data_IF_670519239469
#
_entry.id   IF_670519239469
#
_cell.length_a   1.000
_cell.length_b   1.000
_cell.length_c   1.000
_cell.angle_alpha   90.00
_cell.angle_beta   90.00
_cell.angle_gamma   90.00
#
_symmetry.space_group_name_H-M   'P 1'
#
loop_
_entity.id
_entity.type
_entity.pdbx_description
1 polymer ?
#
# COMPACT_ATOMS: atom_id res chain seq x y z
N UNK A 1 4.92 -9.53 -23.54
CA UNK A 1 6.50 -9.87 -22.49
C UNK A 1 5.44 -9.21 -21.46
N UNK A 2 5.96 -9.82 -20.52
CA UNK A 2 5.29 -9.61 -18.86
C UNK A 2 5.96 -8.65 -18.54
N UNK A 3 5.44 -7.60 -18.24
CA UNK A 3 5.71 -5.62 -17.53
C UNK A 3 6.45 -6.26 -16.23
N UNK A 4 7.55 -6.09 -15.71
CA UNK A 4 8.52 -5.82 -14.68
C UNK A 4 8.33 -4.80 -14.25
N UNK A 5 7.69 -4.53 -12.84
CA UNK A 5 6.94 -3.52 -11.73
C UNK A 5 8.08 -2.99 -11.26
N UNK A 6 8.83 -4.14 -10.81
CA UNK A 6 10.04 -3.95 -9.95
C UNK A 6 11.02 -4.25 -10.49
N UNK A 7 12.38 -3.52 -10.11
CA UNK A 7 13.74 -4.32 -10.28
C UNK A 7 14.37 -5.52 -9.98
N UNK A 8 13.57 -5.80 -8.95
CA UNK A 8 14.19 -7.13 -8.25
C UNK A 8 13.23 -8.03 -7.89
N UNK A 9 13.04 -9.15 -8.11
CA UNK A 9 12.01 -10.61 -7.86
C UNK A 9 11.58 -10.27 -6.45
N UNK A 10 12.45 -10.67 -5.71
CA UNK A 10 12.17 -10.53 -4.09
C UNK A 10 10.99 -9.07 -3.72
N UNK A 11 11.09 -7.84 -4.17
CA UNK A 11 10.52 -6.92 -4.11
C UNK A 11 9.21 -6.87 -4.53
N UNK A 12 9.21 -7.65 -5.24
CA UNK A 12 7.51 -7.95 -6.27
C UNK A 12 6.84 -9.20 -5.47
N UNK A 13 7.15 -10.17 -4.79
CA UNK A 13 6.96 -11.34 -3.82
C UNK A 13 6.69 -10.56 -2.38
N UNK A 14 7.96 -9.68 -2.27
CA UNK A 14 7.36 -9.05 -0.88
C UNK A 14 5.60 -8.24 -0.98
N UNK A 15 5.95 -7.06 -2.17
CA UNK A 15 4.64 -6.56 -2.16
C UNK A 15 3.29 -7.28 -2.53
N UNK A 16 3.19 -8.54 -2.96
CA UNK A 16 2.40 -9.35 -3.43
C UNK A 16 1.81 -10.00 -2.08
N UNK A 17 2.79 -10.39 -1.46
CA UNK A 17 2.61 -11.28 0.07
C UNK A 17 1.78 -10.00 0.97
N UNK A 18 2.53 -9.06 1.26
CA UNK A 18 1.77 -7.65 1.69
C UNK A 18 0.86 -7.00 1.12
N UNK A 19 0.30 -7.19 -0.09
CA UNK A 19 -1.12 -6.65 -0.51
C UNK A 19 -1.79 -7.51 -0.09
N UNK A 20 -1.46 -9.23 -0.11
CA UNK A 20 -2.59 -10.19 0.11
C UNK A 20 -2.40 -9.84 1.95
N UNK A 21 -1.57 -9.37 2.32
CA UNK A 21 -2.02 -9.53 4.14
C UNK A 21 -2.98 -8.36 4.07
N UNK A 22 -2.67 -7.36 3.76
CA UNK A 22 -3.69 -6.24 3.97
C UNK A 22 -5.07 -6.28 3.14
N UNK A 23 -5.16 -7.17 2.41
CA UNK A 23 -6.60 -7.61 1.71
C UNK A 23 -7.17 -8.71 2.54
N UNK A 24 -6.85 -9.48 3.33
CA UNK A 24 -6.92 -10.35 4.77
C UNK A 24 -7.79 -10.16 5.77
N UNK A 25 -6.92 -8.59 6.28
CA UNK A 25 -7.08 -8.24 7.21
C UNK A 25 -8.55 -7.29 7.05
N UNK A 26 -8.19 -6.30 5.36
CA UNK A 26 -9.47 -5.84 5.65
C UNK A 26 -11.19 -6.46 5.78
N UNK A 27 -10.71 -7.66 5.04
CA UNK A 27 -11.92 -8.82 5.01
C UNK A 27 -12.14 -9.00 6.23
N UNK A 28 -11.42 -8.97 7.43
CA UNK A 28 -11.90 -9.33 8.44
C UNK A 28 -12.24 -8.47 9.48
N UNK A 29 -11.74 -7.29 9.17
CA UNK A 29 -12.56 -6.00 9.66
C UNK A 29 -13.78 -5.88 9.36
N UNK A 30 -14.34 -6.65 8.43
CA UNK A 30 -15.96 -6.75 8.78
C UNK A 30 -16.80 -7.16 9.21
N UNK A 31 -16.00 -8.31 9.83
CA UNK A 31 -16.69 -9.10 11.25
C UNK A 31 -16.90 -8.17 12.52
N UNK A 32 -15.84 -6.98 12.54
CA UNK A 32 -16.13 -5.91 13.50
C UNK A 32 -17.19 -4.93 13.29
N UNK A 33 -17.96 -5.36 12.46
CA UNK A 33 -19.23 -4.43 12.38
C UNK A 33 -20.47 -5.09 12.71
N UNK A 34 -20.65 -6.56 13.01
CA UNK A 34 -21.14 -7.47 14.03
C UNK A 34 -20.80 -6.79 15.29
N UNK A 35 -20.46 -6.47 15.89
CA UNK A 35 -19.97 -6.22 17.32
C UNK A 35 -20.52 -4.66 17.80
N UNK A 36 -19.92 -3.79 16.63
CA UNK A 36 -20.79 -2.41 16.78
C UNK A 36 -20.57 -1.27 15.42
N UNK A 37 -22.01 -1.96 14.89
CA UNK A 37 -22.30 -1.00 14.07
C UNK A 37 -22.01 0.78 14.06
N UNK A 38 -21.91 1.16 12.93
CA UNK A 38 -21.50 2.56 12.80
C UNK A 38 -21.52 2.66 11.42
N UNK A 39 -21.79 4.34 10.60
CA UNK A 39 -22.22 3.99 9.30
C UNK A 39 -20.28 4.41 8.79
N UNK A 40 -20.00 5.40 9.82
CA UNK A 40 -18.35 5.83 9.39
C UNK A 40 -17.43 4.70 9.84
N UNK A 41 -17.36 3.38 10.47
CA UNK A 41 -16.82 2.46 10.41
C UNK A 41 -16.94 1.74 9.06
N UNK A 42 -18.08 1.56 8.75
CA UNK A 42 -18.47 0.88 7.65
C UNK A 42 -18.02 1.23 6.20
N UNK A 43 -17.99 3.05 6.22
CA UNK A 43 -17.22 3.29 5.36
C UNK A 43 -15.67 3.43 5.32
N UNK A 44 -15.14 3.39 5.91
CA UNK A 44 -13.44 3.33 6.54
C UNK A 44 -13.19 1.68 6.09
N UNK A 45 -14.39 0.40 6.45
CA UNK A 45 -13.99 -0.36 5.94
C UNK A 45 -14.07 -0.70 4.40
N UNK A 46 -15.16 -0.56 4.04
CA UNK A 46 -15.57 -0.52 2.85
C UNK A 46 -14.61 0.23 1.82
N UNK A 47 -13.62 1.24 2.11
CA UNK A 47 -12.86 1.88 1.35
C UNK A 47 -11.43 0.92 1.41
N UNK A 48 -11.36 0.67 2.43
CA UNK A 48 -10.07 -0.08 3.08
C UNK A 48 -10.22 -1.43 2.08
N UNK A 49 -11.00 -2.69 1.83
CA UNK A 49 -11.47 -3.34 1.34
C UNK A 49 -11.18 -3.24 -0.05
N UNK A 50 -12.37 -1.97 -0.52
CA UNK A 50 -11.51 -1.97 -1.88
C UNK A 50 -10.15 -1.78 -2.56
N UNK A 51 -9.75 -1.10 -1.89
CA UNK A 51 -8.77 -0.30 -2.07
C UNK A 51 -7.43 -1.42 -1.92
N UNK A 52 -7.53 -2.06 -0.84
CA UNK A 52 -6.36 -3.34 -1.12
C UNK A 52 -7.27 -4.46 -1.87
N UNK A 53 -8.66 -4.06 -2.77
CA UNK A 53 -8.62 -5.67 -3.17
C UNK A 53 -7.86 -4.81 -4.40
N UNK A 54 -8.09 -3.87 -5.29
CA UNK A 54 -7.16 -3.25 -6.17
C UNK A 54 -5.94 -3.03 -6.36
N UNK A 55 -5.05 -3.11 -4.82
CA UNK A 55 -3.85 -3.32 -4.75
C UNK A 55 -3.38 -4.69 -5.20
N UNK A 56 -3.82 -5.58 -4.90
CA UNK A 56 -3.56 -7.42 -4.78
C UNK A 56 -3.63 -7.71 -6.46
N UNK A 57 -4.99 -7.35 -6.84
CA UNK A 57 -4.97 -7.15 -8.78
C UNK A 57 -4.18 -7.02 -9.42
N UNK A 58 -3.61 -5.57 -9.19
CA UNK A 58 -3.07 -4.65 -10.19
C UNK A 58 -2.02 -5.19 -9.87
N UNK A 59 -1.26 -5.62 -8.70
CA UNK A 59 0.12 -6.29 -8.59
C UNK A 59 -0.06 -7.06 -9.09
N UNK A 60 -0.90 -8.46 -9.30
CA UNK A 60 -0.86 -9.65 -10.03
C UNK A 60 -0.81 -9.66 -11.17
N UNK A 61 -1.41 -8.85 -11.86
CA UNK A 61 -1.72 -8.74 -13.75
C UNK A 61 -0.94 -7.47 -13.57
N UNK A 62 0.18 -7.28 -12.83
CA UNK A 62 1.27 -6.02 -13.27
C UNK A 62 0.65 -5.07 -14.03
N UNK A 63 -0.34 -4.02 -13.78
CA UNK A 63 -0.54 -3.27 -14.54
C UNK A 63 0.08 -1.94 -13.88
N UNK A 64 0.35 -0.71 -15.22
CA UNK A 64 1.10 0.20 -14.60
C UNK A 64 0.98 0.95 -13.48
N UNK A 65 -0.23 0.95 -12.93
CA UNK A 65 -0.96 1.45 -11.73
C UNK A 65 -0.39 0.83 -10.15
N UNK A 66 0.29 -0.63 -10.36
CA UNK A 66 0.43 -1.41 -9.33
C UNK A 66 0.62 -0.54 -7.89
N UNK A 67 1.54 0.12 -8.01
CA UNK A 67 2.28 0.57 -7.09
C UNK A 67 1.85 2.06 -6.62
N UNK A 68 1.20 2.41 -7.33
CA UNK A 68 0.08 3.93 -7.01
C UNK A 68 -0.86 3.02 -5.90
N UNK A 69 -1.34 1.89 -5.78
CA UNK A 69 -2.71 1.19 -5.43
C UNK A 69 -1.78 0.61 -4.06
N UNK A 70 -0.81 0.22 -4.04
CA UNK A 70 0.25 -0.24 -2.80
C UNK A 70 0.34 0.52 -2.16
N UNK A 71 1.22 1.49 -2.09
CA UNK A 71 1.10 2.64 -1.32
C UNK A 71 -0.39 3.76 -1.08
N UNK A 72 -1.08 3.44 -1.68
CA UNK A 72 -2.40 3.86 -0.81
C UNK A 72 -2.99 3.10 0.07
N UNK A 73 -2.51 1.48 -0.23
CA UNK A 73 -3.32 0.74 0.61
C UNK A 73 -2.18 0.76 2.17
N UNK A 74 -0.69 0.69 1.86
CA UNK A 74 -0.01 1.29 2.67
C UNK A 74 0.36 2.13 3.69
N UNK A 75 -0.60 3.24 2.74
CA UNK A 75 -0.91 4.67 3.34
C UNK A 75 -1.90 4.44 4.65
N UNK A 76 -2.91 4.08 3.42
CA UNK A 76 -4.69 3.56 4.88
C UNK A 76 -3.81 2.93 6.20
N UNK A 77 -3.13 1.87 5.77
CA UNK A 77 -2.72 0.95 7.16
C UNK A 77 -2.20 1.68 8.06
N UNK A 78 -1.00 2.52 7.92
CA UNK A 78 -0.45 3.46 8.32
C UNK A 78 -1.58 4.45 9.21
N UNK A 79 -1.97 4.96 8.67
CA UNK A 79 -3.07 6.04 9.10
C UNK A 79 -4.15 5.06 10.58
N UNK A 80 -4.91 4.34 9.76
CA UNK A 80 -5.49 3.51 10.66
C UNK A 80 -4.76 3.05 12.29
N UNK A 81 -3.56 2.43 11.70
CA UNK A 81 -2.91 1.74 13.31
C UNK A 81 -2.03 3.25 13.91
N UNK A 82 -1.54 4.08 13.38
CA UNK A 82 -0.78 4.93 13.66
C UNK A 82 -1.57 5.85 14.48
N UNK A 83 -2.81 6.25 14.22
CA UNK A 83 -3.68 7.12 14.51
C UNK A 83 -4.17 6.91 16.50
N UNK A 84 -4.52 5.59 16.38
CA UNK A 84 -4.49 5.09 17.95
C UNK A 84 -3.24 4.91 18.70
N UNK A 85 -1.92 4.40 18.12
CA UNK A 85 -0.72 5.01 18.67
C UNK A 85 -0.17 5.94 18.98
N UNK A 86 -0.47 7.14 18.42
CA UNK A 86 -0.43 8.59 18.85
C UNK A 86 -0.86 9.05 20.10
N UNK A 87 -2.37 9.07 19.76
CA UNK A 87 -2.84 8.87 21.34
C UNK A 87 -2.41 8.12 22.57
N UNK A 88 -2.23 7.11 21.91
CA UNK A 88 -1.60 6.38 23.21
C UNK A 88 -0.31 6.94 23.69
N UNK A 89 0.37 7.26 23.07
CA UNK A 89 1.80 7.96 23.22
C UNK A 89 1.75 9.39 24.35
N UNK A 90 0.37 10.10 23.98
CA UNK A 90 0.51 11.71 24.09
C UNK A 90 -0.07 10.94 26.00
N UNK A 91 -0.79 10.08 25.84
CA UNK A 91 -1.20 9.85 26.98
C UNK A 91 -0.23 8.73 27.91
N UNK A 92 0.74 8.77 27.63
CA UNK A 92 1.98 8.49 28.35
C UNK A 92 2.41 6.72 28.40
N UNK A 93 1.55 6.01 27.47
CA UNK A 93 1.69 4.85 27.31
C UNK A 93 3.12 4.22 26.75
N UNK A 94 4.00 3.68 27.02
CA UNK A 94 5.01 2.82 26.42
C UNK A 94 5.09 2.41 25.08
N UNK A 95 5.01 2.67 23.99
CA UNK A 95 4.65 2.37 22.87
C UNK A 95 5.64 1.09 21.92
N UNK A 96 6.97 1.52 22.68
CA UNK A 96 8.09 0.48 21.81
C UNK A 96 7.90 -0.78 21.79
N UNK A 97 7.52 -1.64 23.21
CA UNK A 97 6.55 -2.92 23.52
C UNK A 97 5.75 -3.13 23.10
N UNK A 98 4.68 -2.33 22.13
CA UNK A 98 3.59 -2.22 21.27
C UNK A 98 3.44 -3.46 20.13
N UNK A 99 3.20 -4.53 20.00
CA UNK A 99 3.33 -4.88 18.98
C UNK A 99 2.65 -4.36 17.68
N UNK A 100 1.38 -3.45 17.82
CA UNK A 100 1.15 -2.63 16.76
C UNK A 100 1.92 -1.27 16.31
N UNK A 101 2.93 -1.37 17.30
CA UNK A 101 4.33 -0.07 16.51
C UNK A 101 5.13 -0.90 15.87
N UNK A 102 5.21 -1.71 16.24
CA UNK A 102 5.87 -2.84 15.38
C UNK A 102 5.60 -3.43 13.91
N UNK A 103 4.95 -3.65 13.65
CA UNK A 103 4.01 -3.56 12.71
C UNK A 103 3.70 -2.72 11.48
N UNK A 104 3.38 -1.31 12.81
CA UNK A 104 3.42 -0.04 12.12
C UNK A 104 4.94 0.35 11.01
N UNK A 105 5.92 0.19 12.14
CA UNK A 105 7.57 0.07 11.27
C UNK A 105 7.56 -0.50 10.16
N UNK A 106 6.62 -2.40 10.73
CA UNK A 106 7.37 -2.69 9.24
C UNK A 106 6.66 -2.58 8.19
N UNK A 107 5.70 -1.85 7.94
CA UNK A 107 4.88 -1.12 7.06
C UNK A 107 5.54 0.07 6.83
N UNK A 108 6.22 1.10 7.04
CA UNK A 108 6.65 1.85 6.35
C UNK A 108 8.08 1.68 6.17
N UNK A 109 9.00 0.32 6.15
CA UNK A 109 9.59 0.08 5.61
C UNK A 109 10.02 -0.76 4.36
N UNK A 110 8.26 -1.07 4.14
CA UNK A 110 7.83 -1.89 2.98
C UNK A 110 7.35 -0.95 2.40
N UNK A 111 6.92 0.22 2.32
CA UNK A 111 6.72 1.32 2.09
C UNK A 111 8.07 2.01 1.25
N UNK A 112 8.96 2.00 1.77
CA UNK A 112 9.77 2.49 1.59
C UNK A 112 10.96 1.75 0.50
N UNK A 113 10.87 0.71 0.57
CA UNK A 113 11.44 -0.43 0.08
C UNK A 113 10.77 -1.03 -1.49
N UNK A 114 9.70 -0.62 -1.38
CA UNK A 114 8.78 -0.70 -3.09
C UNK A 114 9.22 0.48 -3.78
N UNK A 115 9.28 1.78 -2.96
CA UNK A 115 9.26 2.77 -4.13
C UNK A 115 11.02 3.22 -4.20
N UNK A 116 11.47 2.48 -3.43
CA UNK A 116 13.12 2.32 -4.14
C UNK A 116 13.35 2.13 -4.87
N UNK A 117 12.98 0.43 -5.23
CA UNK A 117 12.89 -0.34 -6.28
C UNK A 117 12.02 -0.52 -7.18
N UNK A 118 10.85 0.72 -7.34
CA UNK A 118 10.28 0.64 -8.50
C UNK A 118 11.08 0.85 -9.61
N UNK A 119 10.58 0.09 -10.78
CA UNK A 119 10.98 0.41 -12.36
C UNK A 119 10.91 2.26 -12.34
N UNK A 120 11.08 3.06 -12.72
CA UNK A 120 10.61 4.12 -13.30
C UNK A 120 10.55 3.70 -14.70
N UNK A 121 9.38 3.98 -15.27
CA UNK A 121 8.84 3.69 -16.79
C UNK A 121 9.66 5.37 -17.10
N UNK A 122 10.58 5.36 -17.63
CA UNK A 122 10.62 6.63 -18.16
C UNK A 122 10.29 6.82 -19.64
N UNK A 123 8.78 7.52 -19.50
CA UNK A 123 7.85 7.37 -20.56
C UNK A 123 7.65 9.14 -20.51
N UNK A 124 8.11 10.04 -19.95
CA UNK A 124 8.12 11.74 -20.43
C UNK A 124 9.43 12.17 -20.55
N UNK A 125 10.47 11.91 -20.83
CA UNK A 125 10.96 12.55 -21.03
C UNK A 125 12.06 12.26 -22.59
N UNK A 126 11.80 11.14 -23.06
CA UNK A 126 12.67 10.65 -24.88
C UNK A 126 11.17 11.10 -25.11
N UNK A 127 9.26 11.35 -24.99
CA UNK A 127 8.36 11.91 -25.95
C UNK A 127 8.41 13.13 -26.38
N UNK A 128 9.54 13.88 -25.44
CA UNK A 128 9.27 15.82 -25.56
C UNK A 128 10.65 15.69 -26.17
N UNK A 129 11.90 14.85 -26.14
CA UNK A 129 12.87 15.29 -27.46
C UNK A 129 12.87 14.76 -28.45
N UNK A 130 11.49 14.25 -29.09
CA UNK A 130 11.10 13.86 -30.25
C UNK A 130 10.28 14.48 -31.13
N UNK A 131 9.97 15.00 -30.28
CA UNK A 131 9.16 16.50 -31.17
C UNK A 131 9.72 17.13 -31.91
N UNK A 132 10.65 17.53 -31.67
CA UNK A 132 12.14 18.63 -32.33
C UNK A 132 12.65 17.67 -33.94
N UNK A 133 13.01 16.35 -33.51
CA UNK A 133 13.80 15.94 -34.35
C UNK A 133 12.97 15.11 -35.70
N UNK A 134 12.74 16.27 -36.44
CA UNK A 134 12.30 15.67 -37.80
C UNK A 134 13.32 14.87 -38.45
N UNK A 135 13.04 13.72 -38.63
CA UNK A 135 13.83 12.60 -39.62
C UNK A 135 13.08 11.58 -40.13
N UNK A 136 12.91 12.41 -41.51
CA UNK A 136 12.67 11.75 -42.57
C UNK A 136 13.96 11.03 -43.24
#
# INVERSE_FOLDING_TARGET
>A
MKRKIFKYKPVYYLAVIVSLLLFILSAFSLLGLFNNFSIFKTLIIGISLVINSFAFINLIEKYDKAVVFLNLSLFLAIFIMGYPLLIGFLKGYNILENYRFKFLVSFILILIIVNVFKIKEHKGINEIEDIGTGND
#
